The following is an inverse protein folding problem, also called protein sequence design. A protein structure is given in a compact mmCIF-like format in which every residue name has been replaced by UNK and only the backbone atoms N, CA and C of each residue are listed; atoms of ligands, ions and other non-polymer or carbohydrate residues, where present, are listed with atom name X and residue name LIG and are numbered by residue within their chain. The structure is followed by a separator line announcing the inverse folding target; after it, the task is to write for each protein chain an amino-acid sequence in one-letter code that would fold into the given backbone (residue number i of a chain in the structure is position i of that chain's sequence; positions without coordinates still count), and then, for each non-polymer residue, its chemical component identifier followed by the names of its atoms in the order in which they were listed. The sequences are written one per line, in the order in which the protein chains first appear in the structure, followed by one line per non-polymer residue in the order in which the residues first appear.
data_IF_930265257015
#
_entry.id   IF_930265257015
#
_cell.length_a   1.000
_cell.length_b   1.000
_cell.length_c   1.000
_cell.angle_alpha   90.00
_cell.angle_beta   90.00
_cell.angle_gamma   90.00
#
_symmetry.space_group_name_H-M   'P 1'
#
loop_
_entity.id
_entity.type
_entity.pdbx_description
1 polymer ?
#
# COMPACT_ATOMS: atom_id res chain seq x y z
N UNK A 1 56.42 47.35 5.43
CA UNK A 1 55.38 47.70 5.40
C UNK A 1 54.00 46.59 4.12
N UNK A 2 53.42 45.77 5.17
CA UNK A 2 52.71 44.55 4.57
C UNK A 2 51.79 45.06 4.23
N UNK A 3 51.28 44.39 2.65
CA UNK A 3 49.47 44.41 2.22
C UNK A 3 49.82 44.03 1.24
N UNK A 4 49.39 42.32 1.31
CA UNK A 4 47.88 41.64 1.36
C UNK A 4 47.33 41.17 -0.36
N UNK A 5 47.34 39.68 -0.15
CA UNK A 5 47.11 38.77 -1.58
C UNK A 5 45.92 38.67 -1.16
N UNK A 6 45.13 39.42 -2.38
CA UNK A 6 43.71 38.99 -2.44
C UNK A 6 43.23 37.40 -3.22
N UNK A 7 43.18 36.85 -2.63
CA UNK A 7 42.51 35.50 -2.81
C UNK A 7 41.30 35.81 -3.05
N UNK A 8 40.48 35.70 -4.43
CA UNK A 8 39.10 35.30 -4.47
C UNK A 8 38.40 33.93 -4.60
N UNK A 9 37.86 33.78 -3.73
CA UNK A 9 37.18 32.54 -3.36
C UNK A 9 35.76 32.39 -4.36
N UNK A 10 36.26 31.25 -4.68
CA UNK A 10 35.06 31.33 -6.33
C UNK A 10 33.84 30.17 -5.36
N UNK A 11 32.74 30.99 -5.02
CA UNK A 11 31.39 29.65 -4.42
C UNK A 11 30.82 29.24 -5.70
N UNK A 12 31.62 27.83 -5.81
CA UNK A 12 30.44 26.91 -6.25
C UNK A 12 29.61 26.37 -5.77
N UNK A 13 27.90 27.07 -6.29
CA UNK A 13 27.09 26.84 -5.97
C UNK A 13 26.24 24.89 -5.73
N UNK A 14 25.89 24.89 -4.35
CA UNK A 14 25.08 23.56 -4.28
C UNK A 14 24.22 23.51 -4.66
N UNK A 15 23.55 22.82 -5.70
CA UNK A 15 22.79 22.53 -6.53
C UNK A 15 22.14 21.42 -5.74
N UNK A 16 21.40 21.43 -4.46
CA UNK A 16 20.40 20.83 -3.64
C UNK A 16 19.29 20.10 -4.71
N UNK A 17 19.19 19.34 -5.52
CA UNK A 17 18.08 18.53 -6.36
C UNK A 17 17.12 18.55 -5.34
N UNK A 18 16.42 19.06 -5.25
CA UNK A 18 14.79 19.05 -4.82
C UNK A 18 14.46 17.92 -5.27
N UNK A 19 14.53 16.39 -4.91
CA UNK A 19 13.67 15.39 -5.40
C UNK A 19 12.22 15.61 -5.38
N UNK A 20 11.56 16.28 -6.39
CA UNK A 20 9.63 16.71 -6.00
C UNK A 20 9.28 14.98 -5.54
N UNK A 21 8.11 14.85 -5.00
CA UNK A 21 7.61 13.35 -4.97
C UNK A 21 7.33 13.17 -5.64
N UNK A 22 7.43 11.69 -6.18
CA UNK A 22 7.01 11.49 -7.80
C UNK A 22 5.55 12.05 -7.72
N UNK A 23 5.33 12.64 -8.83
CA UNK A 23 3.58 12.97 -9.20
C UNK A 23 2.97 11.89 -9.06
N UNK A 24 1.96 11.72 -8.19
CA UNK A 24 1.50 10.50 -8.57
C UNK A 24 0.16 10.13 -9.50
N UNK A 25 0.54 10.01 -10.62
CA UNK A 25 0.06 9.21 -11.83
C UNK A 25 -1.46 8.84 -11.57
N UNK A 26 -2.39 9.09 -12.27
CA UNK A 26 -3.93 8.66 -11.98
C UNK A 26 -4.08 7.87 -10.84
N UNK A 27 -4.95 8.24 -10.11
CA UNK A 27 -5.46 6.97 -9.34
C UNK A 27 -6.21 5.91 -10.21
N UNK A 28 -5.23 5.05 -10.78
CA UNK A 28 -6.48 4.27 -12.15
C UNK A 28 -7.84 3.63 -11.33
N UNK A 29 -8.54 2.94 -11.85
CA UNK A 29 -9.53 2.10 -11.48
C UNK A 29 -9.31 0.95 -10.81
N UNK A 30 -9.05 0.97 -9.49
CA UNK A 30 -8.46 0.04 -8.32
C UNK A 30 -9.46 -1.40 -8.38
N UNK A 31 -10.64 -1.15 -8.95
CA UNK A 31 -11.35 -2.65 -9.01
C UNK A 31 -11.00 -3.59 -10.19
N UNK A 32 -10.96 -4.78 -9.95
CA UNK A 32 -10.89 -5.72 -10.05
C UNK A 32 -10.09 -6.69 -9.07
N UNK A 33 -8.97 -7.80 -9.52
CA UNK A 33 -8.44 -8.87 -8.25
C UNK A 33 -7.48 -8.88 -8.62
N UNK A 34 -6.54 -9.02 -7.87
CA UNK A 34 -5.05 -8.56 -7.37
C UNK A 34 -4.89 -9.98 -6.69
N UNK A 35 -3.36 -10.43 -6.77
CA UNK A 35 -2.56 -11.24 -5.62
C UNK A 35 -1.38 -11.27 -5.26
N UNK A 36 -0.81 -11.69 -4.02
CA UNK A 36 0.63 -11.74 -3.72
C UNK A 36 0.66 -12.82 -2.54
N UNK A 37 2.06 -12.88 -2.59
CA UNK A 37 2.84 -13.52 -1.68
C UNK A 37 3.38 -13.01 -0.58
N UNK A 38 2.48 -13.01 0.91
CA UNK A 38 3.35 -12.83 1.70
C UNK A 38 4.71 -13.05 2.12
N UNK A 39 4.80 -12.73 3.53
CA UNK A 39 6.15 -12.63 4.42
C UNK A 39 6.42 -14.19 4.85
N UNK A 40 4.96 -15.26 5.06
CA UNK A 40 5.07 -16.67 5.65
C UNK A 40 4.86 -17.33 4.65
N UNK A 41 4.68 -16.81 3.21
CA UNK A 41 4.88 -17.48 2.31
C UNK A 41 3.18 -18.04 1.67
N UNK A 42 2.04 -17.53 2.61
CA UNK A 42 0.84 -17.52 1.90
C UNK A 42 0.59 -16.92 0.51
N UNK A 43 -0.16 -17.56 -0.16
CA UNK A 43 -1.00 -17.13 -1.53
C UNK A 43 -2.47 -16.36 -1.11
N UNK A 44 -2.10 -14.83 -1.81
CA UNK A 44 -3.70 -14.13 -0.91
C UNK A 44 -4.02 -13.24 -2.01
N UNK A 45 -5.24 -13.10 -2.34
CA UNK A 45 -6.33 -12.62 -3.34
C UNK A 45 -7.25 -11.77 -2.93
N UNK A 46 -7.21 -10.44 -3.35
CA UNK A 46 -7.88 -9.27 -2.50
C UNK A 46 -8.72 -8.91 -4.20
N UNK A 47 -10.09 -8.68 -4.06
CA UNK A 47 -11.05 -8.32 -4.48
C UNK A 47 -11.51 -6.74 -4.47
N UNK A 48 -11.37 -5.97 -5.58
CA UNK A 48 -11.75 -4.67 -5.31
C UNK A 48 -13.09 -4.51 -6.23
N UNK A 49 -13.82 -3.74 -5.62
CA UNK A 49 -15.35 -3.67 -6.57
C UNK A 49 -15.76 -1.98 -6.37
N UNK A 50 -15.71 -1.20 -7.41
CA UNK A 50 -15.88 0.25 -7.45
C UNK A 50 -17.40 0.36 -7.11
N UNK A 51 -17.61 1.49 -5.90
CA UNK A 51 -18.99 1.98 -5.27
C UNK A 51 -19.24 3.19 -5.69
N UNK A 52 -17.90 3.53 -6.34
CA UNK A 52 -18.26 5.14 -6.84
C UNK A 52 -17.72 6.40 -5.72
N UNK A 53 -17.33 7.61 -6.27
CA UNK A 53 -17.07 8.73 -4.70
C UNK A 53 -15.65 8.04 -4.03
N UNK A 54 -14.80 7.60 -4.64
CA UNK A 54 -13.69 6.97 -4.27
C UNK A 54 -14.05 6.10 -3.45
N UNK A 55 -14.90 5.16 -3.47
CA UNK A 55 -14.89 4.28 -2.23
C UNK A 55 -15.03 2.62 -2.93
N UNK A 56 -14.89 2.14 -2.42
CA UNK A 56 -14.38 0.19 -2.82
C UNK A 56 -14.95 -0.44 -1.18
N UNK A 57 -15.70 -1.68 -1.57
CA UNK A 57 -15.93 -2.67 -1.07
C UNK A 57 -14.64 -3.81 -1.48
N UNK A 58 -14.28 -4.21 -0.58
CA UNK A 58 -12.95 -5.10 -0.69
C UNK A 58 -13.20 -6.53 -0.13
N UNK A 59 -12.46 -7.60 -0.33
CA UNK A 59 -12.16 -8.60 0.05
C UNK A 59 -10.84 -9.26 -0.34
N UNK A 60 -10.24 -10.08 1.15
CA UNK A 60 -8.83 -10.37 0.95
C UNK A 60 -9.61 -11.89 1.11
N UNK A 61 -9.11 -12.73 0.54
CA UNK A 61 -8.79 -14.43 0.92
C UNK A 61 -7.24 -14.70 1.14
N UNK A 62 -6.83 -15.27 2.22
CA UNK A 62 -5.19 -15.30 2.53
C UNK A 62 -5.50 -17.47 2.57
N UNK A 63 -4.64 -17.79 2.00
CA UNK A 63 -5.20 -19.29 2.21
C UNK A 63 -4.13 -19.77 3.40
N UNK A 64 -3.45 -19.44 3.94
CA UNK A 64 -2.72 -19.45 5.36
C UNK A 64 -2.46 -18.44 6.59
N UNK A 65 -3.02 -18.23 6.71
CA UNK A 65 -3.07 -16.64 7.09
C UNK A 65 -2.19 -17.03 9.16
N UNK A 66 -1.39 -16.75 9.39
CA UNK A 66 -0.46 -16.61 10.83
C UNK A 66 -1.69 -16.44 11.82
N UNK A 67 -1.92 -15.36 11.42
CA UNK A 67 -3.61 -15.08 12.94
C UNK A 67 -4.31 -16.65 12.70
N UNK A 68 -4.50 -16.95 12.43
CA UNK A 68 -5.76 -18.14 12.30
C UNK A 68 -4.77 -19.32 12.55
N UNK A 69 -3.87 -19.72 12.93
CA UNK A 69 -2.57 -20.69 13.46
C UNK A 69 -2.58 -21.57 11.99
N UNK A 70 -2.32 -20.76 10.82
CA UNK A 70 -2.01 -21.29 9.38
C UNK A 70 -3.38 -21.97 8.65
N UNK A 71 -4.59 -21.58 9.65
CA UNK A 71 -5.52 -21.72 8.86
C UNK A 71 -6.09 -20.64 7.68
N UNK A 72 -6.82 -20.87 6.65
CA UNK A 72 -7.00 -19.69 5.56
C UNK A 72 -8.14 -18.81 6.52
N UNK A 73 -7.97 -17.52 5.85
CA UNK A 73 -8.47 -16.38 6.69
C UNK A 73 -9.52 -15.66 5.36
N UNK A 74 -10.20 -15.20 5.58
CA UNK A 74 -11.12 -14.11 5.30
C UNK A 74 -11.29 -13.09 5.63
N UNK A 75 -10.81 -11.91 4.93
CA UNK A 75 -11.20 -10.35 5.14
C UNK A 75 -11.89 -9.70 4.40
N UNK A 76 -12.98 -8.72 5.20
CA UNK A 76 -14.01 -8.36 4.38
C UNK A 76 -14.08 -7.27 4.91
N UNK A 77 -14.21 -5.86 3.83
CA UNK A 77 -14.49 -4.62 4.15
C UNK A 77 -14.58 -3.54 2.98
N UNK A 78 -14.40 -2.21 3.59
CA UNK A 78 -14.99 -1.31 2.70
C UNK A 78 -13.53 -0.53 2.86
N UNK A 79 -13.14 0.16 1.79
CA UNK A 79 -12.22 1.42 1.90
C UNK A 79 -12.81 2.37 0.68
N UNK A 80 -11.87 3.44 1.40
CA UNK A 80 -11.88 4.77 0.44
C UNK A 80 -10.27 5.40 0.14
N UNK A 81 -10.43 6.19 -0.73
CA UNK A 81 -9.18 7.00 -0.95
C UNK A 81 -9.19 7.95 -0.06
N UNK A 82 -7.97 8.03 0.97
CA UNK A 82 -7.96 9.30 1.26
C UNK A 82 -6.28 10.14 0.72
N UNK A 83 -6.25 11.06 0.29
CA UNK A 83 -5.07 12.10 0.10
C UNK A 83 -4.59 10.77 -0.94
N UNK A 84 -3.67 10.20 -0.53
CA UNK A 84 -2.87 8.87 -2.09
C UNK A 84 -2.71 7.36 -1.86
N UNK A 85 -3.62 7.31 -0.40
CA UNK A 85 -3.31 5.96 0.12
C UNK A 85 -5.08 5.20 0.12
N UNK A 86 -5.24 3.87 -0.09
CA UNK A 86 -6.34 3.17 -0.19
C UNK A 86 -6.44 2.59 1.13
N UNK A 87 -7.39 3.25 1.87
CA UNK A 87 -7.15 2.83 3.44
C UNK A 87 -9.17 2.09 3.47
N UNK A 88 -8.50 0.84 4.02
CA UNK A 88 -9.54 -0.35 4.01
C UNK A 88 -9.86 -0.73 5.40
N UNK A 89 -11.02 -0.56 5.85
CA UNK A 89 -11.26 -0.70 7.12
C UNK A 89 -12.49 -2.15 7.49
N UNK A 90 -11.77 -3.27 7.89
CA UNK A 90 -12.51 -5.20 7.87
C UNK A 90 -12.68 -5.44 8.62
N UNK A 91 -12.89 -6.62 8.79
CA UNK A 91 -13.30 -7.66 9.53
C UNK A 91 -12.59 -8.87 9.02
N UNK A 92 -11.97 -9.60 10.19
CA UNK A 92 -11.47 -11.02 9.90
C UNK A 92 -11.56 -11.83 10.15
N UNK A 93 -12.09 -13.26 9.30
CA UNK A 93 -12.63 -14.17 9.97
C UNK A 93 -11.53 -15.53 9.96
N UNK A 94 -11.24 -16.30 10.66
CA UNK A 94 -10.38 -17.64 10.40
C UNK A 94 -11.61 -18.64 9.91
N UNK A 95 -11.49 -19.66 8.70
CA UNK A 95 -11.73 -20.82 8.28
C UNK A 95 -11.15 -21.82 7.71
N UNK A 96 -12.01 -23.22 8.29
CA UNK A 96 -13.29 -23.10 8.60
C UNK A 96 -13.40 -23.03 9.91
N UNK A 97 -15.15 -22.45 9.98
CA UNK A 97 -15.61 -22.17 11.52
C UNK A 97 -15.96 -20.84 11.81
N UNK A 98 -15.09 -19.68 10.79
CA UNK A 98 -15.80 -18.30 11.28
C UNK A 98 -15.78 -17.77 12.40
N UNK A 99 -14.41 -17.98 12.75
CA UNK A 99 -14.22 -17.29 13.83
C UNK A 99 -14.30 -16.16 13.79
N UNK A 100 -15.17 -14.81 14.24
CA UNK A 100 -14.58 -13.72 14.20
C UNK A 100 -13.27 -13.23 14.84
N UNK A 101 -12.03 -12.53 14.59
CA UNK A 101 -11.61 -12.11 15.14
C UNK A 101 -11.76 -11.17 15.82
N UNK A 102 -12.04 -10.30 17.27
CA UNK A 102 -12.39 -9.66 18.11
C UNK A 102 -12.16 -8.37 17.55
N UNK A 103 -12.66 -8.10 16.47
CA UNK A 103 -11.85 -6.44 16.14
C UNK A 103 -12.41 -5.93 14.85
N UNK A 104 -12.15 -4.65 14.54
CA UNK A 104 -11.84 -3.91 13.20
C UNK A 104 -10.82 -3.50 12.85
N UNK A 105 -10.26 -4.10 11.83
CA UNK A 105 -8.70 -3.61 11.55
C UNK A 105 -8.89 -2.82 10.25
N UNK A 106 -7.66 -1.97 10.79
CA UNK A 106 -7.22 -1.18 9.35
C UNK A 106 -6.28 -2.04 8.77
N UNK A 107 -6.28 -1.57 6.74
CA UNK A 107 -5.15 -1.75 6.21
C UNK A 107 -4.83 -0.87 5.47
N UNK A 108 -4.06 -0.03 5.40
CA UNK A 108 -3.11 0.80 4.18
C UNK A 108 -2.55 0.24 3.09
N UNK A 109 -3.22 0.81 2.01
CA UNK A 109 -2.58 0.46 0.66
C UNK A 109 -2.04 1.92 0.12
N UNK A 110 -0.62 1.67 -0.59
CA UNK A 110 -0.15 2.42 -0.90
C UNK A 110 -0.58 2.25 -2.82
N UNK A 111 -0.47 2.95 -3.86
CA UNK A 111 -0.30 2.54 -5.06
C UNK A 111 0.73 2.88 -5.95
N UNK A 112 0.97 2.17 -6.57
CA UNK A 112 2.32 2.76 -7.49
C UNK A 112 1.00 2.73 -9.22
N UNK A 113 1.26 3.58 -9.44
CA UNK A 113 0.37 3.68 -11.28
C UNK A 113 1.27 3.28 -11.92
N UNK A 114 2.82 3.37 -11.99
CA UNK A 114 3.92 3.10 -12.58
C UNK A 114 3.79 1.94 -13.24
N UNK A 115 3.61 1.16 -11.84
CA UNK A 115 4.15 -0.56 -12.31
C UNK A 115 2.30 -1.02 -11.98
N UNK A 116 1.71 -0.51 -11.74
CA UNK A 116 0.24 -1.00 -11.56
C UNK A 116 0.11 -1.92 -10.64
N UNK A 117 0.34 -1.60 -9.21
CA UNK A 117 0.70 -2.20 -7.86
C UNK A 117 0.24 -1.67 -6.57
N UNK A 118 -0.16 -2.55 -5.88
CA UNK A 118 -0.76 -1.82 -4.78
C UNK A 118 0.48 -2.10 -3.83
N UNK A 119 1.05 -1.73 -2.87
CA UNK A 119 1.86 -2.29 -1.72
C UNK A 119 0.84 -1.72 0.13
N UNK A 120 0.85 -2.89 0.41
CA UNK A 120 0.34 -2.38 1.61
C UNK A 120 1.09 -2.06 3.41
N UNK A 121 0.20 -2.03 4.19
CA UNK A 121 1.42 -1.20 5.28
C UNK A 121 2.29 -2.54 6.09
N UNK A 122 2.34 -3.97 5.18
CA UNK A 122 2.89 -4.82 5.88
C UNK A 122 4.20 -5.07 4.89
N UNK A 123 4.25 -4.16 3.93
CA UNK A 123 5.14 -4.24 2.81
C UNK A 123 4.77 -5.30 1.47
N UNK A 124 3.39 -5.92 1.79
CA UNK A 124 3.25 -6.69 0.78
C UNK A 124 2.74 -6.46 -0.63
N UNK A 125 3.22 -7.16 -1.48
CA UNK A 125 3.22 -6.20 -3.04
C UNK A 125 1.82 -6.84 -3.80
N UNK A 126 0.82 -6.18 -4.00
CA UNK A 126 -0.02 -6.45 -4.79
C UNK A 126 0.04 -6.37 -6.29
N UNK A 127 -0.07 -7.97 -7.41
CA UNK A 127 -0.08 -7.70 -8.91
C UNK A 127 -1.54 -7.48 -8.96
N UNK A 128 -1.87 -7.52 -10.40
CA UNK A 128 -3.17 -7.79 -10.75
C UNK A 128 -2.93 -9.21 -11.60
N UNK A 129 -4.04 -10.11 -11.34
CA UNK A 129 -4.43 -11.50 -11.69
C UNK A 129 -4.26 -11.58 -13.01
#
# INVERSE_FOLDING_TARGET
MKRIISLGILVVGLFIGLSAPPAVAAQGDLAGTWTSIDGDGSHQTLTIMGSGNRAYAMTIFDDSATLCDGAPALVTGSARVEEDQLFMRAAAVCLPGGNRLRGVIGIGFSVDAGSDTLTDEFGVVWSRA
#
